data_IF_385676837623
#
_entry.id   IF_385676837623
#
_cell.length_a   1.000
_cell.length_b   1.000
_cell.length_c   1.000
_cell.angle_alpha   90.00
_cell.angle_beta   90.00
_cell.angle_gamma   90.00
#
_symmetry.space_group_name_H-M   'P 1'
#
loop_
_entity.id
_entity.type
_entity.pdbx_description
1 polymer ?
#
# COMPACT_ATOMS: atom_id res chain seq x y z
N UNK A 1 -35.72 -0.10 -18.12
CA UNK A 1 -34.38 0.65 -18.77
C UNK A 1 -33.62 -0.55 -18.89
N UNK A 2 -33.22 -1.29 -19.78
CA UNK A 2 -32.24 -2.70 -20.10
C UNK A 2 -30.99 -2.66 -19.59
N UNK A 3 -30.34 -3.25 -18.64
CA UNK A 3 -28.91 -3.34 -18.11
C UNK A 3 -28.11 -4.15 -19.44
N UNK A 4 -27.32 -3.28 -20.20
CA UNK A 4 -26.33 -3.86 -21.54
C UNK A 4 -25.88 -4.76 -20.42
N UNK A 5 -25.53 -5.81 -20.84
CA UNK A 5 -24.54 -6.85 -20.42
C UNK A 5 -22.85 -6.63 -20.77
N UNK A 6 -22.50 -6.77 -20.06
CA UNK A 6 -20.79 -5.79 -19.75
C UNK A 6 -20.00 -7.22 -20.65
N UNK A 7 -19.86 -7.24 -21.83
CA UNK A 7 -19.07 -7.87 -22.68
C UNK A 7 -17.59 -7.31 -22.90
N UNK A 8 -16.56 -8.09 -21.70
CA UNK A 8 -15.55 -7.52 -21.97
C UNK A 8 -14.75 -8.36 -22.56
N UNK A 9 -14.18 -8.19 -24.13
CA UNK A 9 -13.04 -8.84 -24.76
C UNK A 9 -11.89 -9.46 -24.42
N UNK A 10 -11.59 -10.74 -24.17
CA UNK A 10 -10.32 -11.41 -23.51
C UNK A 10 -9.63 -11.60 -24.96
N UNK A 11 -8.20 -11.39 -24.68
CA UNK A 11 -7.41 -11.64 -25.72
C UNK A 11 -7.30 -13.37 -25.67
N UNK A 12 -6.99 -14.06 -27.25
CA UNK A 12 -6.69 -15.61 -26.72
C UNK A 12 -5.72 -16.10 -25.60
N UNK A 13 -5.73 -16.70 -24.66
CA UNK A 13 -4.70 -17.01 -23.94
C UNK A 13 -5.16 -16.18 -22.61
N UNK A 14 -5.07 -14.97 -22.43
CA UNK A 14 -5.10 -14.28 -21.33
C UNK A 14 -6.29 -14.88 -20.57
N UNK A 15 -7.29 -15.38 -20.27
CA UNK A 15 -8.05 -16.11 -19.52
C UNK A 15 -7.20 -17.26 -18.71
N UNK A 16 -6.54 -18.14 -19.33
CA UNK A 16 -5.81 -19.39 -18.87
C UNK A 16 -4.80 -18.91 -17.89
N UNK A 17 -3.97 -17.55 -18.45
CA UNK A 17 -3.24 -16.82 -17.68
C UNK A 17 -3.46 -16.20 -16.55
N UNK A 18 -4.76 -15.23 -16.10
CA UNK A 18 -5.59 -14.97 -15.09
C UNK A 18 -5.77 -16.55 -14.21
N UNK A 19 -6.46 -17.45 -14.69
CA UNK A 19 -6.56 -18.61 -14.10
C UNK A 19 -5.73 -18.69 -13.09
N UNK A 20 -4.32 -19.32 -13.62
CA UNK A 20 -3.38 -19.35 -12.95
C UNK A 20 -2.14 -18.44 -12.05
N UNK A 21 -2.76 -17.29 -12.05
CA UNK A 21 -2.21 -16.32 -11.58
C UNK A 21 -3.12 -15.98 -10.41
N UNK A 22 -4.42 -16.07 -10.57
CA UNK A 22 -5.39 -16.22 -9.38
C UNK A 22 -4.67 -17.68 -8.24
N UNK A 23 -3.83 -18.51 -8.40
CA UNK A 23 -3.44 -19.40 -7.67
C UNK A 23 -2.53 -18.88 -6.70
N UNK A 24 -1.61 -18.18 -7.90
CA UNK A 24 -0.43 -17.78 -7.03
C UNK A 24 -0.39 -16.23 -6.21
N UNK A 25 -1.25 -15.46 -6.59
CA UNK A 25 -1.77 -14.67 -5.72
C UNK A 25 -1.96 -14.36 -4.18
N UNK A 26 -1.07 -13.76 -3.91
CA UNK A 26 -1.19 -13.70 -2.33
C UNK A 26 -2.66 -13.23 -1.17
N UNK A 27 -2.60 -12.10 -2.40
CA UNK A 27 -3.43 -11.10 -1.60
C UNK A 27 -5.33 -11.57 -1.92
N UNK A 28 -5.95 -11.86 -1.00
CA UNK A 28 -7.20 -11.99 -1.16
C UNK A 28 -8.20 -11.17 -2.04
N UNK A 29 -7.82 -9.82 -1.95
CA UNK A 29 -8.33 -8.78 -2.65
C UNK A 29 -7.85 -8.84 -4.37
N UNK A 30 -6.73 -9.34 -4.60
CA UNK A 30 -6.75 -9.54 -5.79
C UNK A 30 -6.86 -10.56 -6.52
N UNK A 31 -7.04 -11.52 -5.54
CA UNK A 31 -7.95 -12.68 -6.94
C UNK A 31 -9.64 -12.73 -6.78
N UNK A 32 -10.12 -11.66 -5.91
CA UNK A 32 -11.34 -10.90 -5.93
C UNK A 32 -11.39 -10.20 -7.47
N UNK A 33 -10.69 -9.33 -7.17
CA UNK A 33 -10.47 -8.28 -8.64
C UNK A 33 -10.51 -9.24 -9.77
N UNK A 34 -9.49 -10.34 -9.99
CA UNK A 34 -9.59 -11.07 -10.94
C UNK A 34 -10.68 -12.29 -11.26
N UNK A 35 -11.42 -12.52 -9.99
CA UNK A 35 -12.55 -13.25 -10.20
C UNK A 35 -13.73 -12.13 -10.84
N UNK A 36 -13.66 -10.94 -10.58
CA UNK A 36 -14.60 -9.70 -11.61
C UNK A 36 -14.58 -9.91 -12.71
N UNK A 37 -13.37 -9.72 -13.43
CA UNK A 37 -12.51 -9.53 -14.69
C UNK A 37 -13.30 -10.66 -15.57
N UNK A 38 -13.04 -11.89 -15.05
CA UNK A 38 -13.59 -13.33 -15.63
C UNK A 38 -15.14 -13.65 -15.47
N UNK A 39 -15.71 -13.06 -14.98
CA UNK A 39 -17.26 -13.11 -14.43
C UNK A 39 -17.67 -12.07 -15.84
N UNK A 40 -16.99 -10.87 -15.80
CA UNK A 40 -17.20 -9.65 -17.01
C UNK A 40 -17.11 -10.51 -18.28
N UNK A 41 -16.38 -11.22 -18.48
CA UNK A 41 -15.71 -11.75 -19.91
C UNK A 41 -16.47 -13.09 -20.39
N UNK A 42 -17.36 -13.47 -19.06
CA UNK A 42 -18.43 -14.08 -19.58
C UNK A 42 -19.92 -14.25 -20.12
N UNK A 43 -19.43 -12.62 -20.09
CA UNK A 43 -20.65 -11.99 -20.58
C UNK A 43 -22.00 -12.42 -20.52
N UNK A 44 -22.35 -13.02 -19.47
CA UNK A 44 -23.80 -13.42 -18.95
C UNK A 44 -24.27 -12.58 -17.73
N UNK A 45 -23.48 -11.90 -16.58
CA UNK A 45 -23.62 -11.29 -15.82
C UNK A 45 -23.39 -9.82 -15.91
N UNK A 46 -24.57 -9.26 -15.51
CA UNK A 46 -24.41 -7.26 -15.75
C UNK A 46 -23.56 -6.87 -14.38
N UNK A 47 -23.42 -5.71 -13.97
CA UNK A 47 -22.09 -5.22 -13.13
C UNK A 47 -22.41 -4.99 -11.63
N UNK A 48 -24.04 -5.55 -12.18
CA UNK A 48 -24.86 -5.48 -10.24
C UNK A 48 -24.58 -6.89 -9.94
N UNK A 49 -25.27 -8.08 -11.03
CA UNK A 49 -24.77 -9.39 -10.72
C UNK A 49 -23.58 -9.49 -9.82
N UNK A 50 -22.56 -9.08 -10.74
CA UNK A 50 -20.80 -9.32 -10.47
C UNK A 50 -20.94 -8.26 -8.92
N UNK A 51 -21.31 -7.18 -8.80
CA UNK A 51 -21.17 -6.46 -7.67
C UNK A 51 -21.87 -7.15 -6.24
N UNK A 52 -22.91 -7.84 -6.46
CA UNK A 52 -23.65 -8.93 -5.69
C UNK A 52 -22.65 -10.01 -5.22
N UNK A 53 -22.81 -11.11 -6.49
CA UNK A 53 -21.32 -12.11 -5.92
C UNK A 53 -20.29 -11.54 -5.29
N UNK A 54 -20.17 -10.96 -5.23
CA UNK A 54 -18.47 -10.39 -4.78
C UNK A 54 -18.66 -9.16 -3.15
N UNK A 55 -19.58 -9.14 -3.08
CA UNK A 55 -20.46 -8.00 -2.04
C UNK A 55 -19.67 -6.91 -2.10
N UNK A 56 -19.22 -6.22 -2.90
CA UNK A 56 -18.92 -5.01 -3.72
C UNK A 56 -20.08 -3.90 -4.63
N UNK A 57 -20.03 -2.66 -4.23
CA UNK A 57 -20.48 -2.11 -4.91
C UNK A 57 -20.04 -1.93 -6.77
N UNK A 58 -21.39 -2.08 -7.54
CA UNK A 58 -21.61 -1.55 -8.78
C UNK A 58 -20.55 -0.73 -9.33
N UNK A 59 -20.11 0.59 -9.03
CA UNK A 59 -18.91 1.76 -8.99
C UNK A 59 -17.77 1.03 -9.01
N UNK A 60 -17.42 0.28 -7.93
CA UNK A 60 -16.04 -0.54 -7.95
C UNK A 60 -15.78 -1.56 -8.57
N UNK A 61 -16.63 -2.22 -8.91
CA UNK A 61 -16.78 -3.52 -10.47
C UNK A 61 -16.43 -2.86 -11.48
N UNK A 62 -16.91 -1.52 -11.90
CA UNK A 62 -17.08 -0.60 -12.84
C UNK A 62 -15.39 -0.31 -13.01
N UNK A 63 -14.70 0.28 -11.79
CA UNK A 63 -13.12 1.07 -11.54
C UNK A 63 -12.62 -0.07 -11.80
N UNK A 64 -12.22 -1.56 -11.80
CA UNK A 64 -11.73 -2.44 -11.86
C UNK A 64 -12.11 -2.97 -13.37
N UNK A 65 -12.95 -2.76 -13.98
CA UNK A 65 -12.97 -3.45 -15.20
C UNK A 65 -12.62 -2.25 -16.37
N UNK A 66 -13.15 -0.88 -15.89
CA UNK A 66 -11.85 0.62 -16.41
C UNK A 66 -10.27 -0.01 -16.11
N UNK A 67 -9.94 -0.10 -15.25
CA UNK A 67 -8.35 -0.41 -15.01
C UNK A 67 -8.11 -1.60 -15.83
N UNK A 68 -9.15 -2.78 -16.14
CA UNK A 68 -8.49 -4.12 -17.16
C UNK A 68 -8.24 -3.56 -18.18
N UNK A 69 -9.72 -2.78 -18.43
CA UNK A 69 -9.75 -2.43 -20.43
C UNK A 69 -8.31 -1.52 -20.32
N UNK A 70 -7.61 -0.29 -19.80
CA UNK A 70 -6.52 0.34 -19.83
C UNK A 70 -5.13 -0.56 -19.85
N UNK A 71 -4.72 -1.10 -19.29
CA UNK A 71 -3.57 -1.67 -18.52
C UNK A 71 -3.48 -3.42 -18.23
N UNK A 72 -5.21 -4.19 -18.59
CA UNK A 72 -5.33 -5.63 -18.28
C UNK A 72 -4.43 -6.13 -16.76
N UNK A 73 -3.97 -7.14 -16.74
CA UNK A 73 -3.73 -7.65 -15.72
C UNK A 73 -2.87 -6.42 -14.55
N UNK A 74 -2.04 -6.48 -15.05
CA UNK A 74 -1.04 -5.17 -14.54
C UNK A 74 -1.35 -4.25 -13.60
N UNK A 75 -2.73 -3.42 -15.01
CA UNK A 75 -3.32 -2.12 -13.83
C UNK A 75 -4.62 -2.59 -13.04
N UNK A 76 -5.17 -3.96 -13.29
CA UNK A 76 -6.01 -4.81 -12.23
C UNK A 76 -5.44 -4.88 -11.04
N UNK A 77 -4.14 -4.81 -10.86
CA UNK A 77 -3.09 -5.55 -9.73
C UNK A 77 -2.49 -4.42 -9.32
N UNK A 78 -2.00 -3.11 -10.26
CA UNK A 78 -1.31 -2.22 -9.64
C UNK A 78 -2.71 -1.45 -8.68
N UNK A 79 -2.00 -1.06 -7.52
CA UNK A 79 -2.46 -0.25 -6.20
C UNK A 79 -1.99 1.24 -6.39
N UNK A 80 -2.72 1.87 -6.80
CA UNK A 80 -2.99 3.45 -6.94
C UNK A 80 -2.80 3.93 -5.53
N UNK A 81 -2.83 3.31 -4.46
CA UNK A 81 -2.77 3.39 -3.15
C UNK A 81 -1.19 4.71 -2.96
N UNK A 82 -1.37 5.89 -2.95
CA UNK A 82 0.26 6.02 -2.99
C UNK A 82 0.48 5.88 -1.49
N UNK A 83 2.25 5.55 -1.45
CA UNK A 83 2.85 4.99 -0.24
C UNK A 83 2.42 6.77 0.08
N UNK A 84 1.91 5.84 1.47
CA UNK A 84 1.79 6.83 2.57
C UNK A 84 2.17 7.70 2.85
N UNK A 85 2.20 8.98 3.10
CA UNK A 85 3.23 9.99 3.22
C UNK A 85 4.86 9.36 3.98
N UNK A 86 5.72 9.60 2.93
CA UNK A 86 6.91 9.22 3.37
C UNK A 86 7.79 9.88 4.59
N UNK A 87 8.06 9.37 5.64
CA UNK A 87 7.99 10.65 6.69
C UNK A 87 9.46 10.67 6.40
N UNK A 88 10.01 12.18 6.67
CA UNK A 88 11.15 12.76 6.53
C UNK A 88 12.11 11.32 7.48
N UNK A 89 12.14 11.63 8.48
CA UNK A 89 12.71 9.83 8.93
C UNK A 89 13.26 9.01 8.52
N UNK A 90 12.56 8.69 7.20
CA UNK A 90 12.57 7.51 6.58
C UNK A 90 13.94 7.75 5.42
N UNK A 91 14.06 9.15 5.36
CA UNK A 91 15.79 9.61 4.53
C UNK A 91 16.88 8.82 4.76
N UNK A 92 17.46 8.09 3.69
CA UNK A 92 18.47 7.24 4.10
C UNK A 92 19.65 7.80 4.99
N UNK A 93 19.87 9.41 4.45
CA UNK A 93 20.60 10.21 4.86
C UNK A 93 20.72 10.27 6.72
N UNK A 94 19.16 11.04 7.16
CA UNK A 94 19.12 11.08 8.33
C UNK A 94 19.02 9.67 9.03
N UNK A 95 18.85 9.03 8.47
CA UNK A 95 19.02 7.72 9.26
C UNK A 95 20.44 7.25 9.37
N UNK A 96 21.54 7.42 8.35
CA UNK A 96 22.50 7.35 8.42
C UNK A 96 23.29 8.08 9.72
N UNK A 97 22.58 9.36 10.32
CA UNK A 97 23.39 10.13 10.91
C UNK A 97 23.05 9.31 12.03
N UNK A 98 21.50 9.41 12.13
CA UNK A 98 21.05 8.94 13.61
C UNK A 98 21.88 7.62 13.89
N UNK A 99 21.76 6.31 12.97
CA UNK A 99 22.74 5.48 13.39
C UNK A 99 24.09 5.72 13.95
N UNK A 100 25.09 6.42 12.97
CA UNK A 100 26.53 6.87 13.58
C UNK A 100 26.34 7.66 14.93
N UNK A 101 25.43 8.22 15.04
CA UNK A 101 25.43 9.31 16.86
C UNK A 101 24.87 8.73 18.10
N UNK A 102 24.02 7.92 17.31
CA UNK A 102 23.65 6.52 18.24
C UNK A 102 24.68 5.72 18.80
N UNK A 103 25.74 4.99 17.82
CA UNK A 103 26.47 4.12 18.04
C UNK A 103 27.95 5.08 18.71
N UNK A 104 28.03 5.97 18.58
CA UNK A 104 29.11 7.22 19.27
C UNK A 104 28.34 7.56 20.82
N UNK A 105 27.04 7.30 21.05
CA UNK A 105 26.67 7.52 22.37
C UNK A 105 26.55 9.65 22.60
N UNK A 106 26.43 9.91 21.20
CA UNK A 106 26.49 11.43 21.02
C UNK A 106 24.84 12.38 21.84
N UNK A 107 23.73 11.18 21.62
CA UNK A 107 22.97 11.91 22.23
C UNK A 107 22.19 11.12 23.60
N UNK A 108 22.33 11.77 24.15
CA UNK A 108 21.48 11.00 25.83
C UNK A 108 19.98 11.01 26.20
N UNK A 109 19.18 11.53 24.87
CA UNK A 109 18.04 11.34 25.41
C UNK A 109 16.87 11.33 23.88
N UNK A 110 15.80 11.21 23.79
CA UNK A 110 15.20 11.95 22.61
C UNK A 110 14.90 13.04 22.42
N UNK A 111 15.09 13.87 23.07
CA UNK A 111 14.98 15.39 23.43
C UNK A 111 16.21 16.03 22.64
N UNK A 112 17.45 15.37 22.72
CA UNK A 112 18.53 15.79 21.94
C UNK A 112 18.48 15.26 20.48
N UNK A 113 17.88 13.92 20.30
CA UNK A 113 17.38 13.76 19.16
C UNK A 113 16.81 14.62 18.39
N UNK A 114 15.92 15.28 18.83
CA UNK A 114 14.64 16.30 18.39
C UNK A 114 15.25 17.26 18.17
N UNK A 115 15.80 18.48 19.15
CA UNK A 115 16.46 19.54 18.62
C UNK A 115 16.92 18.94 17.54
N UNK A 116 17.90 18.09 17.69
CA UNK A 116 18.72 18.13 16.23
C UNK A 116 18.44 18.07 15.20
N UNK A 117 17.00 16.87 15.52
CA UNK A 117 16.31 16.73 13.79
C UNK A 117 15.88 18.81 13.16
N UNK A 118 15.49 19.26 14.43
CA UNK A 118 14.93 20.65 14.23
C UNK A 118 16.15 21.73 13.67
N UNK A 119 17.00 21.63 14.52
CA UNK A 119 18.55 22.18 13.85
C UNK A 119 19.17 22.20 12.27
N UNK A 120 19.08 21.05 12.20
CA UNK A 120 20.31 20.16 11.21
C UNK A 120 18.92 19.77 9.92
N UNK A 121 17.89 19.33 10.00
CA UNK A 121 17.18 19.14 9.20
C UNK A 121 15.44 19.73 9.24
N UNK A 122 15.44 20.86 9.58
CA UNK A 122 14.37 21.47 10.16
C UNK A 122 13.03 20.59 11.12
N UNK A 123 13.20 18.93 11.06
CA UNK A 123 12.01 18.72 11.16
C UNK A 123 11.58 18.35 12.49
N UNK A 124 10.25 18.71 13.02
CA UNK A 124 9.69 19.12 14.08
C UNK A 124 9.30 17.71 14.48
N UNK A 125 9.90 17.29 15.89
CA UNK A 125 8.84 15.78 15.91
C UNK A 125 8.80 15.79 17.55
N UNK A 126 7.80 15.39 18.10
CA UNK A 126 7.54 14.92 19.42
C UNK A 126 8.35 13.86 19.88
N UNK A 127 8.76 13.92 21.13
CA UNK A 127 9.75 12.83 21.51
C UNK A 127 9.32 11.38 21.77
N UNK A 128 7.71 11.05 21.76
CA UNK A 128 7.39 9.41 21.57
C UNK A 128 6.91 9.05 20.42
N UNK A 129 7.25 10.19 18.90
CA UNK A 129 7.55 9.41 17.82
C UNK A 129 9.22 9.62 17.53
N UNK A 130 9.93 10.40 18.09
CA UNK A 130 11.28 9.31 18.11
C UNK A 130 11.61 8.03 18.93
N UNK A 131 10.93 7.95 20.24
CA UNK A 131 10.86 6.20 20.16
C UNK A 131 10.28 5.54 19.42
N UNK A 132 9.13 6.13 18.68
CA UNK A 132 8.53 5.05 18.05
C UNK A 132 9.74 4.68 17.10
N UNK A 133 9.84 5.61 16.35
CA UNK A 133 11.16 5.44 15.34
C UNK A 133 12.37 4.11 15.73
N UNK A 134 12.99 4.66 16.91
CA UNK A 134 13.76 4.03 17.15
C UNK A 134 13.35 2.76 17.50
N UNK A 135 12.16 2.11 18.32
CA UNK A 135 11.82 0.72 18.49
C UNK A 135 11.59 0.36 17.02
N UNK A 136 10.91 0.65 16.06
CA UNK A 136 10.49 -0.05 14.66
C UNK A 136 11.68 -0.28 13.83
N UNK A 137 13.25 1.20 14.28
CA UNK A 137 14.61 0.72 13.43
C UNK A 137 15.25 -0.62 14.30
N UNK A 138 14.57 -0.71 15.49
CA UNK A 138 15.40 -1.90 16.20
C UNK A 138 16.54 -1.05 16.72
N UNK A 139 16.83 0.19 17.26
CA UNK A 139 17.73 0.81 17.57
C UNK A 139 17.64 0.78 19.53
N UNK A 140 18.96 0.95 19.73
CA UNK A 140 18.45 1.22 21.36
C UNK A 140 18.27 2.57 22.00
N UNK A 141 17.26 2.76 22.46
CA UNK A 141 17.31 3.83 22.83
C UNK A 141 18.26 4.94 23.64
N UNK A 142 18.78 6.20 23.59
CA UNK A 142 19.75 6.58 24.85
C UNK A 142 18.63 7.29 25.85
N UNK A 143 18.77 6.61 26.95
CA UNK A 143 18.20 6.53 28.26
C UNK A 143 17.18 6.68 28.53
N UNK A 144 16.37 6.01 29.34
CA UNK A 144 15.17 6.22 30.18
C UNK A 144 14.25 6.90 29.44
N UNK A 145 12.71 6.60 29.31
CA UNK A 145 11.81 7.15 29.62
C UNK A 145 11.79 7.92 30.96
N UNK A 146 12.12 9.04 30.46
CA UNK A 146 12.01 10.50 31.47
C UNK A 146 10.03 10.73 31.68
N UNK A 147 9.42 9.89 32.38
CA UNK A 147 8.47 10.28 32.81
C UNK A 147 8.66 11.09 33.75
N UNK A 148 8.43 12.92 33.16
CA UNK A 148 7.66 13.73 34.13
C UNK A 148 6.45 13.93 33.25
#
# INVERSE_FOLDING_TARGET
MGRGRTRLQLKSGERAQMLRLRHFLPSPRDRERLKAVLLAARGRHTLEDIAETLGRSRSTIQNWLRKFARSRVSGLLERNTPPGSVSPLSSAEIQKQLAAGLRIGRWRSAAHIAAWLQEVHGITRARKSIYYWLRKKGWTSPHGRDRR
#
